data_IF_596608548059
#
_entry.id   IF_596608548059
#
_cell.length_a   1.000
_cell.length_b   1.000
_cell.length_c   1.000
_cell.angle_alpha   90.00
_cell.angle_beta   90.00
_cell.angle_gamma   90.00
#
_symmetry.space_group_name_H-M   'P 1'
#
loop_
_entity.id
_entity.type
_entity.pdbx_description
1 polymer ?
#
# COMPACT_ATOMS: atom_id res chain seq x y z
N UNK A 1 -32.03 -1.42 8.16
CA UNK A 1 -30.78 -0.95 8.50
C UNK A 1 -30.54 -2.27 7.10
N UNK A 2 -29.48 -1.46 6.64
CA UNK A 2 -29.31 -1.62 5.37
C UNK A 2 -28.06 -3.02 4.94
N UNK A 3 -28.31 -4.46 5.11
CA UNK A 3 -27.82 -5.18 4.82
C UNK A 3 -26.53 -5.25 4.13
N UNK A 4 -26.90 -4.84 2.58
CA UNK A 4 -25.72 -4.22 1.90
C UNK A 4 -24.97 -3.61 1.83
N UNK A 5 -24.97 -2.55 3.05
CA UNK A 5 -23.44 -2.02 3.46
C UNK A 5 -22.35 -3.02 3.85
N UNK A 6 -22.70 -4.04 4.58
CA UNK A 6 -21.37 -5.00 5.36
C UNK A 6 -21.07 -5.62 3.59
N UNK A 7 -22.02 -5.74 2.70
CA UNK A 7 -21.67 -6.73 1.19
C UNK A 7 -20.89 -6.00 0.49
N UNK A 8 -21.13 -4.46 0.54
CA UNK A 8 -20.49 -3.65 -0.67
C UNK A 8 -18.94 -3.64 -0.34
N UNK A 9 -18.83 -3.60 0.95
CA UNK A 9 -17.26 -3.44 1.70
C UNK A 9 -16.40 -4.78 1.61
N UNK A 10 -17.36 -5.58 1.71
CA UNK A 10 -16.63 -7.11 1.01
C UNK A 10 -16.37 -7.37 -0.52
N UNK A 11 -17.41 -6.52 -0.98
CA UNK A 11 -17.24 -7.00 -2.58
C UNK A 11 -16.17 -5.63 -3.05
N UNK A 12 -15.46 -4.84 -2.51
CA UNK A 12 -15.01 -3.85 -2.57
C UNK A 12 -13.83 -4.13 -2.75
N UNK A 13 -13.38 -5.05 -1.06
CA UNK A 13 -12.07 -5.59 -0.85
C UNK A 13 -11.69 -6.52 -1.42
N UNK A 14 -12.88 -7.41 -2.22
CA UNK A 14 -12.39 -8.62 -3.39
C UNK A 14 -12.04 -8.33 -4.39
N UNK A 15 -12.70 -6.83 -4.44
CA UNK A 15 -11.99 -6.29 -6.21
C UNK A 15 -10.88 -5.90 -6.19
N UNK A 16 -10.33 -5.47 -5.23
CA UNK A 16 -9.26 -4.63 -4.83
C UNK A 16 -8.05 -5.87 -4.65
N UNK A 17 -8.15 -6.56 -4.33
CA UNK A 17 -7.44 -7.83 -3.96
C UNK A 17 -7.24 -8.36 -5.51
N UNK A 18 -8.20 -8.89 -5.95
CA UNK A 18 -8.21 -9.08 -7.37
C UNK A 18 -7.18 -8.43 -8.06
N UNK A 19 -7.57 -7.45 -8.03
CA UNK A 19 -6.93 -6.27 -8.55
C UNK A 19 -5.47 -6.39 -8.75
N UNK A 20 -5.17 -6.18 -7.84
CA UNK A 20 -3.42 -6.58 -7.18
C UNK A 20 -3.08 -7.61 -7.77
N UNK A 21 -3.56 -8.88 -7.23
CA UNK A 21 -3.15 -10.20 -7.92
C UNK A 21 -2.83 -10.13 -9.82
N UNK A 22 -4.08 -9.81 -10.09
CA UNK A 22 -3.70 -9.76 -11.27
C UNK A 22 -2.71 -8.15 -11.85
N UNK A 23 -2.64 -7.82 -11.67
CA UNK A 23 -1.14 -6.76 -11.68
C UNK A 23 0.11 -7.36 -10.98
N UNK A 24 0.22 -7.99 -10.57
CA UNK A 24 1.25 -8.95 -10.00
C UNK A 24 2.02 -9.27 -11.38
N UNK A 25 0.56 -10.68 -11.58
CA UNK A 25 1.11 -11.40 -12.92
C UNK A 25 1.16 -11.36 -13.74
N UNK A 26 1.04 -10.00 -14.53
CA UNK A 26 0.84 -9.36 -15.52
C UNK A 26 2.15 -9.00 -15.20
N UNK A 27 2.99 -8.30 -14.24
CA UNK A 27 3.89 -7.27 -14.02
C UNK A 27 5.09 -8.42 -14.53
N UNK A 28 4.63 -9.96 -13.83
CA UNK A 28 6.07 -10.98 -13.91
C UNK A 28 6.18 -11.40 -15.18
N UNK A 29 4.67 -11.48 -16.19
CA UNK A 29 4.69 -12.61 -17.24
C UNK A 29 5.25 -11.25 -18.70
N UNK A 30 4.93 -10.08 -18.86
CA UNK A 30 4.77 -8.95 -19.47
C UNK A 30 5.75 -7.38 -19.53
N UNK A 31 5.68 -7.80 -17.90
CA UNK A 31 5.90 -6.07 -17.97
C UNK A 31 4.29 -5.57 -17.96
N UNK A 32 4.59 -4.19 -16.78
CA UNK A 32 3.47 -3.17 -16.21
C UNK A 32 3.14 -2.04 -17.22
N UNK A 33 2.15 -2.40 -18.14
CA UNK A 33 2.19 -0.62 -18.52
C UNK A 33 2.30 0.53 -17.73
N UNK A 34 3.18 1.43 -17.99
CA UNK A 34 3.59 2.27 -17.38
C UNK A 34 2.53 3.23 -16.41
N UNK A 35 1.86 3.38 -17.16
CA UNK A 35 0.06 3.99 -16.24
C UNK A 35 0.08 2.81 -14.95
N UNK A 36 -0.45 1.57 -15.23
CA UNK A 36 -0.58 0.42 -13.85
C UNK A 36 0.63 0.96 -12.79
N UNK A 37 1.72 0.97 -13.57
CA UNK A 37 2.57 0.94 -12.62
C UNK A 37 2.66 2.18 -11.93
N UNK A 38 2.27 3.06 -12.05
CA UNK A 38 2.11 4.81 -11.31
C UNK A 38 0.75 4.67 -10.66
N UNK A 39 -0.24 4.00 -11.17
CA UNK A 39 -1.35 3.74 -10.35
C UNK A 39 -1.25 3.00 -8.87
N UNK A 40 -0.47 2.04 -9.28
CA UNK A 40 0.04 0.83 -7.87
C UNK A 40 0.96 1.73 -7.33
N UNK A 41 1.56 2.14 -7.08
CA UNK A 41 2.44 2.84 -6.46
C UNK A 41 1.79 3.95 -5.56
N UNK A 42 1.24 4.99 -6.27
CA UNK A 42 0.02 5.54 -5.86
C UNK A 42 -0.56 4.86 -4.61
N UNK A 43 -1.30 4.00 -5.41
CA UNK A 43 -2.55 3.22 -4.50
C UNK A 43 -1.47 2.64 -3.36
N UNK A 44 -0.70 1.61 -3.93
CA UNK A 44 -0.12 1.58 -2.19
C UNK A 44 0.57 2.18 -1.07
N UNK A 45 0.95 3.53 -1.37
CA UNK A 45 1.67 4.20 -0.97
C UNK A 45 0.06 5.07 0.37
N UNK A 46 -0.93 5.07 -0.36
CA UNK A 46 -2.11 5.76 -0.15
C UNK A 46 -3.16 4.59 1.03
N UNK A 47 -2.67 3.25 0.85
CA UNK A 47 -3.30 2.52 1.58
C UNK A 47 -2.08 2.57 2.88
N UNK A 48 -0.29 2.87 2.69
CA UNK A 48 0.49 2.49 3.94
C UNK A 48 0.36 4.22 5.08
N UNK A 49 -0.44 4.92 4.02
CA UNK A 49 -0.39 6.49 4.80
C UNK A 49 -1.68 6.19 5.52
N UNK A 50 -2.97 5.53 5.15
CA UNK A 50 -4.12 5.87 5.73
C UNK A 50 -4.19 4.45 6.95
N UNK A 51 -3.49 3.35 6.63
CA UNK A 51 -3.37 2.24 7.79
C UNK A 51 -2.42 2.76 8.49
N UNK A 52 -1.00 3.67 8.57
CA UNK A 52 -0.50 3.72 9.61
C UNK A 52 -1.46 5.02 10.12
N UNK A 53 -1.77 5.96 9.89
CA UNK A 53 -3.06 6.83 10.49
C UNK A 53 -4.20 5.77 11.13
N UNK A 54 -4.72 5.45 10.71
CA UNK A 54 -5.78 4.20 11.05
C UNK A 54 -5.37 3.47 12.64
N UNK A 55 -4.55 2.86 12.69
CA UNK A 55 -3.71 1.98 13.68
C UNK A 55 -2.86 2.94 14.93
N UNK A 56 -2.32 3.88 14.39
CA UNK A 56 -2.13 4.77 15.37
C UNK A 56 -3.34 5.53 16.27
N UNK A 57 -4.24 5.92 15.49
CA UNK A 57 -5.36 6.41 16.19
C UNK A 57 -5.71 5.23 16.95
N UNK A 58 -5.79 4.27 16.63
CA UNK A 58 -6.66 3.26 17.69
C UNK A 58 -5.63 2.59 18.86
N UNK A 59 -4.42 2.98 18.48
CA UNK A 59 -2.93 3.02 19.46
C UNK A 59 -3.43 3.86 20.52
N UNK A 60 -4.10 5.24 20.34
CA UNK A 60 -3.57 6.39 21.26
C UNK A 60 -5.05 6.01 22.32
N UNK A 61 -6.29 5.32 21.14
CA UNK A 61 -7.34 4.79 22.09
C UNK A 61 -7.58 3.53 22.80
N UNK A 62 -5.94 2.96 22.76
CA UNK A 62 -5.94 1.72 23.42
C UNK A 62 -6.60 0.17 23.02
N UNK A 63 -7.46 0.89 21.89
CA UNK A 63 -8.07 -0.22 21.00
C UNK A 63 -7.67 -0.99 20.23
N UNK A 64 -6.36 -1.32 20.02
CA UNK A 64 -5.35 -2.11 19.34
C UNK A 64 -5.78 -3.33 19.33
N UNK A 65 -5.98 -4.16 18.37
CA UNK A 65 -6.44 -5.70 18.64
C UNK A 65 -4.63 -6.19 18.26
N UNK A 66 -3.95 -7.38 18.86
CA UNK A 66 -3.21 -8.16 18.74
C UNK A 66 -3.06 -8.63 16.98
N UNK A 67 -3.94 -8.74 16.35
CA UNK A 67 -4.34 -8.82 14.98
C UNK A 67 -3.82 -7.59 14.42
N UNK A 68 -4.33 -6.45 14.98
CA UNK A 68 -3.76 -5.44 13.90
C UNK A 68 -2.73 -4.49 14.61
N UNK A 69 -2.19 -5.10 15.69
CA UNK A 69 -0.44 -4.69 15.88
C UNK A 69 0.54 -5.64 14.56
N UNK A 70 0.06 -6.74 14.27
CA UNK A 70 0.93 -7.86 13.29
C UNK A 70 0.30 -6.59 11.99
N UNK A 71 -0.35 -6.28 11.61
CA UNK A 71 -0.35 -5.44 10.74
C UNK A 71 0.60 -3.96 10.41
N UNK A 72 0.56 -3.67 12.23
CA UNK A 72 1.00 -2.77 11.77
C UNK A 72 2.33 -2.17 11.43
N UNK A 73 3.10 -3.80 11.94
CA UNK A 73 4.54 -4.23 11.44
C UNK A 73 5.03 -4.09 10.66
N UNK A 74 3.92 -4.72 9.93
CA UNK A 74 4.21 -4.82 8.05
C UNK A 74 4.00 -3.16 7.61
N UNK A 75 2.77 -2.56 7.74
CA UNK A 75 2.64 -1.53 7.28
C UNK A 75 3.88 -0.09 7.30
N UNK A 76 4.25 -0.78 8.61
CA UNK A 76 5.81 -0.09 9.10
C UNK A 76 6.78 -0.84 8.54
N UNK A 77 6.72 -1.41 7.79
CA UNK A 77 7.78 -2.34 6.89
C UNK A 77 8.01 -1.42 5.45
N UNK A 78 6.47 -1.61 5.00
CA UNK A 78 6.20 -1.16 3.85
C UNK A 78 6.59 0.60 4.22
N UNK A 79 6.21 1.10 4.73
CA UNK A 79 6.71 2.35 4.55
C UNK A 79 8.51 2.81 4.50
N UNK A 80 8.79 2.09 5.39
CA UNK A 80 10.47 2.15 5.36
C UNK A 80 10.54 1.76 3.97
N UNK A 81 10.40 0.75 3.07
CA UNK A 81 10.79 0.36 1.63
C UNK A 81 10.46 1.52 1.39
N UNK A 82 9.32 2.49 1.09
CA UNK A 82 9.02 3.45 0.64
C UNK A 82 9.97 4.34 0.59
N UNK A 83 10.18 4.83 1.80
CA UNK A 83 10.94 6.34 2.32
C UNK A 83 12.55 5.83 1.31
N UNK A 84 13.01 4.39 1.32
CA UNK A 84 14.13 3.71 0.92
C UNK A 84 14.12 4.51 -0.72
N UNK A 85 13.21 3.88 -1.23
CA UNK A 85 12.81 3.25 -2.73
C UNK A 85 12.52 5.35 -2.93
N UNK A 86 12.28 6.49 -2.60
CA UNK A 86 12.22 7.41 -2.78
C UNK A 86 13.57 8.41 -2.31
N UNK A 87 14.53 7.71 -1.53
CA UNK A 87 15.81 8.22 -1.22
C UNK A 87 16.77 7.90 -2.68
N UNK A 88 16.60 6.32 -2.41
CA UNK A 88 17.42 5.88 -3.91
C UNK A 88 17.18 6.77 -5.20
N UNK A 89 16.01 7.15 -5.74
CA UNK A 89 15.63 7.97 -6.66
C UNK A 89 15.95 9.47 -6.35
N UNK A 90 15.76 10.10 -5.20
CA UNK A 90 16.45 11.12 -4.96
C UNK A 90 18.17 11.36 -5.25
N UNK A 91 18.56 9.98 -5.29
CA UNK A 91 19.99 10.27 -4.83
C UNK A 91 20.51 10.00 -6.59
N UNK A 92 19.94 8.89 -7.06
CA UNK A 92 20.35 9.04 -8.50
C UNK A 92 19.85 10.13 -9.62
N UNK A 93 19.20 11.12 -8.94
CA UNK A 93 18.74 12.35 -9.36
C UNK A 93 20.07 13.38 -9.06
N UNK A 94 20.14 13.30 -7.89
CA UNK A 94 21.50 13.84 -7.73
C UNK A 94 22.88 13.81 -8.12
N UNK A 95 22.97 12.33 -8.11
CA UNK A 95 24.30 11.83 -8.55
C UNK A 95 24.75 11.58 -10.19
N UNK A 96 23.35 12.08 -10.98
CA UNK A 96 23.52 11.88 -12.40
C UNK A 96 24.45 13.24 -13.16
N UNK A 97 23.94 14.06 -12.37
CA UNK A 97 25.48 14.96 -12.92
C UNK A 97 26.71 15.07 -12.88
N UNK A 98 26.97 13.94 -12.05
CA UNK A 98 28.63 13.33 -11.67
C UNK A 98 29.03 12.03 -12.60
N UNK A 99 27.87 11.48 -13.09
CA UNK A 99 28.16 10.68 -14.56
C UNK A 99 28.36 11.26 -15.88
#
# INVERSE_FOLDING_TARGET
>A
MIKSWGTWKVTLLTVIGNYFLISILIESYYGLPKFIEIFNAIFTFSISVAGTYVLWRKNKAGTLTDYEKRCWRLIRTLDLLIFISVLLLLSFFLFIKYF
#
